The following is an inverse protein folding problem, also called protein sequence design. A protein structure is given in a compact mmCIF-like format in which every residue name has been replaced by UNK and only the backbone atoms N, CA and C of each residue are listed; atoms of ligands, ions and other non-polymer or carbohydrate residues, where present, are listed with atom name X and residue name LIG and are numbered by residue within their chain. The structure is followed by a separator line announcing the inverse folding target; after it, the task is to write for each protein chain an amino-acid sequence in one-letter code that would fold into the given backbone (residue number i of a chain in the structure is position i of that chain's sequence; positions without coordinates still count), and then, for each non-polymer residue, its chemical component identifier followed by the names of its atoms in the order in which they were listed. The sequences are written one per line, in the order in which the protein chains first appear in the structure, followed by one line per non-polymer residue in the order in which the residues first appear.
data_IF_140580391499
#
_entry.id   IF_140580391499
#
_cell.length_a   1.000
_cell.length_b   1.000
_cell.length_c   1.000
_cell.angle_alpha   90.00
_cell.angle_beta   90.00
_cell.angle_gamma   90.00
#
_symmetry.space_group_name_H-M   'P 1'
#
loop_
_entity.id
_entity.type
_entity.pdbx_description
1 polymer ?
#
# COMPACT_ATOMS: atom_id res chain seq x y z
N UNK A 1 -9.36 19.16 -5.18
CA UNK A 1 -8.82 17.76 -4.84
C UNK A 1 -8.21 18.08 -3.46
N UNK A 2 -8.42 17.47 -2.53
CA UNK A 2 -8.24 17.00 -1.10
C UNK A 2 -7.34 15.88 -0.93
N UNK A 3 -6.23 15.43 0.52
CA UNK A 3 -5.32 14.79 0.21
C UNK A 3 -5.27 14.16 2.08
N UNK A 4 -5.73 13.38 2.57
CA UNK A 4 -5.68 12.69 3.53
C UNK A 4 -5.01 11.51 3.84
N UNK A 5 -3.73 11.38 4.32
CA UNK A 5 -2.67 10.17 4.40
C UNK A 5 -3.39 9.26 5.51
N UNK A 6 -3.20 7.60 5.12
CA UNK A 6 -3.19 6.78 6.19
C UNK A 6 -4.81 6.74 6.79
N UNK A 7 -5.84 7.03 5.35
CA UNK A 7 -6.75 6.57 5.89
C UNK A 7 -7.27 5.08 6.42
N UNK A 8 -8.09 4.98 7.31
CA UNK A 8 -8.30 3.81 8.01
C UNK A 8 -8.93 3.01 7.47
N UNK A 9 -8.56 1.47 7.83
CA UNK A 9 -8.86 0.19 6.75
C UNK A 9 -10.08 0.37 6.42
N UNK A 10 -10.89 0.27 8.00
CA UNK A 10 -12.58 0.39 7.50
C UNK A 10 -13.15 1.57 6.62
N UNK A 11 -12.69 2.49 6.37
CA UNK A 11 -12.68 3.38 5.69
C UNK A 11 -12.81 2.84 3.95
N UNK A 12 -11.69 2.41 3.22
CA UNK A 12 -11.10 1.70 1.92
C UNK A 12 -11.65 0.23 1.72
N UNK A 13 -12.10 -0.44 3.34
CA UNK A 13 -12.30 -1.98 2.73
C UNK A 13 -13.62 -2.34 3.79
N UNK A 14 -14.29 -3.07 3.67
CA UNK A 14 -15.29 -3.82 4.49
C UNK A 14 -14.69 -5.24 4.38
N UNK A 15 -13.58 -6.13 3.37
CA UNK A 15 -13.16 -7.40 4.02
C UNK A 15 -12.12 -7.08 4.71
N UNK A 16 -12.34 -7.37 5.65
CA UNK A 16 -11.36 -7.80 6.97
C UNK A 16 -9.84 -8.83 6.59
N UNK A 17 -10.43 -9.97 5.45
CA UNK A 17 -9.47 -10.63 4.83
C UNK A 17 -8.39 -10.11 4.34
N UNK A 18 -8.63 -8.25 4.12
CA UNK A 18 -7.33 -7.48 3.34
C UNK A 18 -7.02 -7.04 4.09
N UNK A 19 -6.50 -7.21 5.50
CA UNK A 19 -6.07 -6.51 6.93
C UNK A 19 -4.58 -7.11 6.82
N UNK A 20 -3.52 -6.35 6.42
CA UNK A 20 -2.23 -6.89 6.44
C UNK A 20 -2.12 -7.52 5.25
N UNK A 21 -2.80 -7.77 3.90
CA UNK A 21 -2.37 -7.90 3.10
C UNK A 21 -2.42 -6.19 2.00
N UNK A 22 -3.28 -5.39 2.24
CA UNK A 22 -3.01 -4.27 1.78
C UNK A 22 -3.01 -3.28 2.74
N UNK A 23 -2.12 -2.02 2.33
CA UNK A 23 -1.71 -0.80 3.04
C UNK A 23 -2.60 0.44 2.55
N UNK A 24 -3.39 0.87 3.37
CA UNK A 24 -4.02 2.22 2.40
C UNK A 24 -3.04 3.72 2.99
N UNK A 25 -3.16 3.91 1.26
CA UNK A 25 -1.63 5.10 1.46
C UNK A 25 -2.14 6.46 1.51
N UNK A 26 -3.44 6.72 1.04
CA UNK A 26 -3.65 7.78 0.90
C UNK A 26 -5.18 7.73 0.35
N UNK A 27 -6.12 8.69 1.13
CA UNK A 27 -7.47 8.82 0.51
C UNK A 27 -7.48 10.72 -0.22
N UNK A 28 -8.00 10.22 -1.08
CA UNK A 28 -8.22 11.55 -2.19
C UNK A 28 -9.46 11.43 -2.40
N UNK A 29 -10.23 13.18 -2.11
CA UNK A 29 -11.55 13.84 -2.45
C UNK A 29 -11.79 14.88 -2.70
N UNK A 30 -12.95 15.24 -2.83
CA UNK A 30 -13.12 16.91 -3.96
C UNK A 30 -12.90 16.45 -5.09
N UNK A 31 -13.25 15.67 -5.70
CA UNK A 31 -12.32 15.09 -6.86
C UNK A 31 -13.45 15.91 -8.22
N UNK A 32 -13.02 15.46 -9.62
CA UNK A 32 -13.82 16.60 -10.29
C UNK A 32 -15.46 15.66 -10.61
N UNK A 33 -16.37 16.71 -11.30
CA UNK A 33 -17.88 16.53 -11.37
C UNK A 33 -17.92 14.62 -12.28
N UNK A 34 -18.49 13.98 -11.96
CA UNK A 34 -18.39 13.01 -12.32
C UNK A 34 -17.77 11.44 -12.16
N UNK A 35 -16.31 12.19 -10.78
CA UNK A 35 -15.95 11.12 -10.53
C UNK A 35 -16.38 10.27 -9.20
N UNK A 36 -16.44 9.64 -8.27
CA UNK A 36 -16.82 9.55 -7.08
C UNK A 36 -16.14 10.27 -5.83
N UNK A 37 -17.16 9.99 -4.45
CA UNK A 37 -16.67 10.90 -3.75
C UNK A 37 -15.36 11.25 -3.16
N UNK A 38 -14.98 9.96 -3.39
CA UNK A 38 -13.29 9.78 -2.98
C UNK A 38 -12.83 8.26 -3.62
N UNK A 39 -11.67 7.92 -3.77
CA UNK A 39 -10.88 7.60 -4.26
C UNK A 39 -9.06 7.40 -3.43
N UNK A 40 -9.02 5.83 -3.12
CA UNK A 40 -7.61 5.58 -2.26
C UNK A 40 -6.66 4.80 -3.20
N UNK A 41 -5.40 5.20 -2.91
CA UNK A 41 -4.01 4.96 -3.22
C UNK A 41 -3.86 3.64 -1.94
N UNK A 42 -4.13 2.61 -2.21
CA UNK A 42 -3.28 1.16 -1.77
C UNK A 42 -2.39 0.52 -2.10
N UNK A 43 -1.64 -0.41 -1.52
CA UNK A 43 -0.10 -1.10 -1.80
C UNK A 43 -0.61 -2.23 -0.99
N UNK A 44 0.03 -3.29 -2.02
CA UNK A 44 0.33 -4.37 -1.25
C UNK A 44 1.58 -4.83 -1.13
N UNK A 45 2.16 -4.09 -0.73
CA UNK A 45 3.73 -4.15 -0.50
C UNK A 45 4.15 -5.10 0.48
N UNK A 46 5.20 -5.72 1.00
CA UNK A 46 5.56 -6.63 2.17
C UNK A 46 5.16 -8.03 1.61
N UNK A 47 4.64 -8.12 0.74
CA UNK A 47 4.24 -9.56 -0.38
C UNK A 47 4.40 -10.35 -1.16
N UNK A 48 5.09 -10.98 -1.67
CA UNK A 48 5.90 -11.41 -2.82
C UNK A 48 4.31 -11.99 -3.53
N UNK A 49 4.54 -12.21 -4.66
CA UNK A 49 3.87 -12.60 -5.54
C UNK A 49 3.77 -14.23 -6.28
N UNK A 50 2.73 -14.86 -6.16
CA UNK A 50 3.07 -15.95 -7.15
C UNK A 50 1.95 -15.70 -8.49
N UNK A 51 2.69 -15.21 -9.43
CA UNK A 51 2.21 -15.05 -10.80
C UNK A 51 1.66 -16.15 -11.37
N UNK A 52 1.33 -17.82 -10.88
CA UNK A 52 0.49 -18.53 -11.57
C UNK A 52 -0.90 -18.36 -10.91
N UNK A 53 -1.09 -17.57 -10.10
CA UNK A 53 -2.79 -17.15 -9.18
C UNK A 53 -3.29 -15.63 -9.93
N UNK A 54 -2.06 -15.19 -10.93
CA UNK A 54 -3.11 -14.27 -12.08
C UNK A 54 -4.32 -14.40 -12.10
N UNK A 55 -5.48 -13.03 -12.10
CA UNK A 55 -6.61 -13.17 -12.73
C UNK A 55 -6.98 -11.80 -13.45
N UNK A 56 -8.03 -11.75 -13.96
CA UNK A 56 -8.43 -10.56 -14.97
C UNK A 56 -8.32 -9.49 -13.91
N UNK A 57 -8.42 -9.14 -12.46
CA UNK A 57 -8.79 -8.70 -11.60
C UNK A 57 -7.59 -8.37 -10.56
N UNK A 58 -6.06 -9.28 -10.41
CA UNK A 58 -5.19 -8.65 -9.85
C UNK A 58 -4.14 -9.63 -10.71
N UNK A 59 -2.91 -9.39 -10.61
CA UNK A 59 -1.86 -9.79 -11.16
C UNK A 59 -0.23 -8.82 -10.54
N UNK A 60 0.42 -9.14 -10.70
CA UNK A 60 2.05 -8.87 -10.36
C UNK A 60 1.78 -7.58 -10.30
N UNK A 61 1.69 -6.54 -10.85
CA UNK A 61 1.50 -5.01 -11.53
C UNK A 61 0.43 -4.36 -10.99
N UNK A 62 -0.65 -5.22 -10.70
CA UNK A 62 -1.55 -4.34 -10.70
C UNK A 62 -2.78 -5.06 -9.82
N UNK A 63 -4.03 -4.55 -9.38
CA UNK A 63 -5.35 -4.74 -9.00
C UNK A 63 -6.09 -4.08 -8.65
N UNK A 64 -7.72 -4.45 -9.39
CA UNK A 64 -9.06 -3.86 -9.52
C UNK A 64 -9.91 -4.20 -8.18
N UNK A 65 -10.32 -3.14 -8.08
CA UNK A 65 -11.62 -3.07 -7.32
C UNK A 65 -12.65 -2.40 -7.59
N UNK A 66 -14.22 -3.10 -7.44
CA UNK A 66 -15.11 -2.42 -7.87
C UNK A 66 -15.18 -1.23 -6.34
N UNK A 67 -16.26 0.25 -6.70
CA UNK A 67 -16.92 0.39 -5.75
C UNK A 67 -18.03 0.42 -5.10
N UNK A 68 -17.95 0.00 -3.97
CA UNK A 68 -19.54 -0.50 -3.35
C UNK A 68 -19.84 0.69 -2.19
N UNK A 69 -20.42 1.04 -2.44
CA UNK A 69 -20.99 2.66 -1.03
C UNK A 69 -19.80 3.06 -0.72
N UNK A 70 -19.42 3.41 -1.70
CA UNK A 70 -17.89 4.17 -1.52
C UNK A 70 -16.82 3.37 -0.94
N UNK A 71 -16.64 2.04 -0.49
CA UNK A 71 -15.25 1.38 -0.45
C UNK A 71 -15.29 0.84 -1.99
N UNK A 72 -13.92 0.20 -1.61
CA UNK A 72 -13.14 -1.18 -2.21
C UNK A 72 -13.48 -2.70 -1.89
N UNK A 73 -14.23 -2.88 -3.32
CA UNK A 73 -14.36 -4.28 -3.00
C UNK A 73 -13.51 -5.64 -3.93
N UNK A 74 -12.53 -6.16 -3.36
CA UNK A 74 -11.72 -7.32 -3.77
C UNK A 74 -12.15 -8.22 -4.53
N UNK A 75 -11.72 -8.45 -5.73
CA UNK A 75 -12.80 -9.49 -6.79
C UNK A 75 -11.17 -10.03 -7.71
N UNK A 76 -10.09 -10.11 -6.69
CA UNK A 76 -8.89 -10.89 -7.11
C UNK A 76 -9.16 -12.13 -6.60
N UNK A 77 -7.41 -13.44 -6.78
CA UNK A 77 -7.78 -14.08 -5.76
C UNK A 77 -6.63 -13.69 -4.49
N UNK A 78 -6.60 -13.98 -3.71
CA UNK A 78 -5.73 -13.74 -2.57
C UNK A 78 -4.54 -14.94 -2.48
N UNK A 79 -4.82 -16.13 -3.51
CA UNK A 79 -3.45 -17.06 -3.52
C UNK A 79 -2.63 -16.40 -4.53
N UNK A 80 -2.75 -14.89 -4.84
CA UNK A 80 -1.53 -14.25 -5.80
C UNK A 80 -0.24 -13.61 -4.73
N UNK A 81 -1.16 -13.41 -3.60
CA UNK A 81 0.29 -12.73 -2.42
C UNK A 81 0.56 -14.41 -1.39
N UNK A 82 2.02 -14.55 -1.95
CA UNK A 82 2.77 -15.24 -1.32
C UNK A 82 2.54 -15.18 0.62
N UNK A 83 1.86 -16.49 1.44
CA UNK A 83 1.71 -16.27 2.55
C UNK A 83 0.69 -15.65 3.23
N UNK A 84 -0.17 -15.22 2.85
CA UNK A 84 -1.52 -14.44 3.12
C UNK A 84 -1.82 -14.75 3.79
N UNK A 85 -2.20 -16.11 4.04
CA UNK A 85 -2.72 -17.60 5.53
C UNK A 85 -1.97 -17.03 6.71
N UNK A 86 -0.44 -16.84 6.38
CA UNK A 86 0.39 -16.25 7.54
C UNK A 86 0.06 -14.81 7.89
N UNK A 87 0.38 -13.81 6.81
CA UNK A 87 0.13 -12.59 7.34
C UNK A 87 -1.14 -12.41 7.80
N UNK A 88 -2.28 -12.43 7.78
CA UNK A 88 -3.68 -12.66 8.77
C UNK A 88 -3.62 -13.75 9.79
N UNK A 89 -2.66 -14.61 9.61
CA UNK A 89 -2.57 -14.88 11.56
C UNK A 89 -1.71 -13.37 12.27
N UNK A 90 -0.60 -13.22 11.97
CA UNK A 90 0.09 -12.45 12.56
C UNK A 90 0.22 -10.67 12.90
N UNK A 91 -0.92 -10.53 11.43
CA UNK A 91 -0.70 -9.01 11.55
C UNK A 91 -1.40 -8.65 12.55
N UNK A 92 -2.47 -9.08 13.44
CA UNK A 92 -3.59 -8.57 14.61
C UNK A 92 -1.93 -8.92 15.86
N UNK A 93 -1.54 -9.45 16.04
CA UNK A 93 -0.11 -10.01 16.69
C UNK A 93 0.84 -8.58 16.71
N UNK A 94 1.05 -8.10 15.63
CA UNK A 94 2.03 -7.09 15.42
C UNK A 94 1.48 -6.27 15.60
N UNK A 95 0.35 -5.56 14.98
CA UNK A 95 -0.55 -4.28 15.38
C UNK A 95 -0.69 -3.78 16.46
N UNK A 96 -0.94 -5.30 17.40
CA UNK A 96 -1.30 -4.69 19.21
C UNK A 96 -0.11 -4.47 19.65
N UNK A 97 1.10 -4.82 18.97
CA UNK A 97 2.52 -5.10 19.80
C UNK A 97 2.50 -3.33 19.82
N UNK A 98 2.76 -3.08 18.09
CA UNK A 98 2.74 -1.50 17.71
C UNK A 98 2.24 -0.71 18.48
N UNK A 99 0.69 -0.40 18.19
CA UNK A 99 -0.15 0.03 19.01
C UNK A 99 0.39 0.73 20.71
N UNK A 100 1.06 -0.36 21.15
CA UNK A 100 1.11 -0.31 22.81
C UNK A 100 2.90 0.38 23.06
N UNK A 101 3.66 -0.02 21.88
CA UNK A 101 4.77 -0.23 22.46
C UNK A 101 5.78 0.87 20.84
N UNK A 102 4.68 1.15 20.08
CA UNK A 102 4.92 2.69 18.48
C UNK A 102 5.73 3.41 18.85
N UNK A 103 5.02 4.10 19.92
CA UNK A 103 5.74 5.51 20.66
C UNK A 103 7.29 5.11 21.07
N UNK A 104 7.43 4.11 22.06
CA UNK A 104 8.89 4.02 22.37
C UNK A 104 9.98 3.92 21.31
N UNK A 105 9.39 2.35 20.34
CA UNK A 105 9.88 2.50 19.26
C UNK A 105 10.77 3.46 18.28
N UNK A 106 9.51 4.73 17.78
CA UNK A 106 10.11 6.17 17.49
C UNK A 106 10.61 6.50 17.73
N UNK A 107 10.58 7.15 19.64
CA UNK A 107 11.19 7.45 20.30
C UNK A 107 12.90 6.92 20.42
N UNK A 108 13.08 5.86 20.28
CA UNK A 108 14.49 4.83 21.05
C UNK A 108 15.30 4.50 19.63
N UNK A 109 14.18 5.40 18.07
CA UNK A 109 14.52 5.34 16.82
C UNK A 109 15.67 4.12 16.30
N UNK A 110 14.24 2.71 17.12
CA UNK A 110 14.34 1.35 17.19
C UNK A 110 14.75 1.07 15.33
N UNK A 111 16.11 -0.03 14.53
CA UNK A 111 15.76 -0.01 13.41
C UNK A 111 14.67 -1.37 12.57
N UNK A 112 14.75 -1.48 11.63
CA UNK A 112 13.82 -2.59 11.39
C UNK A 112 14.42 -4.06 11.58
N UNK A 113 15.54 -3.60 11.71
CA UNK A 113 16.31 -5.43 12.29
C UNK A 113 16.39 -5.69 13.51
N UNK A 114 16.27 -4.48 14.33
CA UNK A 114 16.13 -4.64 15.64
C UNK A 114 14.67 -5.14 16.05
N UNK A 115 13.80 -4.19 15.26
CA UNK A 115 11.93 -4.59 15.37
C UNK A 115 12.11 -5.86 15.29
N UNK A 116 12.22 -6.64 13.79
CA UNK A 116 12.83 -8.13 13.73
C UNK A 116 13.41 -9.08 14.58
N UNK A 117 14.19 -8.68 15.26
CA UNK A 117 15.00 -9.65 16.04
C UNK A 117 14.21 -9.70 17.74
N UNK A 118 13.40 -8.67 17.91
CA UNK A 118 12.44 -8.36 18.74
C UNK A 118 10.84 -9.11 18.76
N UNK A 119 10.48 -9.20 17.51
CA UNK A 119 9.01 -9.25 17.72
C UNK A 119 9.10 -11.37 16.70
N UNK A 120 9.91 -11.66 16.01
CA UNK A 120 10.08 -12.65 15.45
C UNK A 120 9.98 -13.76 16.36
N UNK A 121 10.25 -13.67 17.25
CA UNK A 121 10.37 -15.06 18.43
C UNK A 121 9.31 -15.06 18.97
N UNK A 122 8.44 -14.24 18.45
CA UNK A 122 6.52 -14.21 19.54
C UNK A 122 5.56 -14.72 18.98
N UNK A 123 5.96 -14.80 16.99
CA UNK A 123 4.78 -15.08 16.17
C UNK A 123 4.32 -16.83 15.65
N UNK A 124 5.53 -17.74 16.02
CA UNK A 124 5.40 -19.13 16.36
C UNK A 124 4.93 -19.31 14.98
N UNK A 125 5.98 -18.92 14.22
CA UNK A 125 5.41 -19.05 12.13
C UNK A 125 6.84 -20.29 12.20
N UNK A 126 6.51 -20.55 11.39
CA UNK A 126 7.33 -21.56 10.16
C UNK A 126 6.94 -22.23 8.82
N UNK A 127 7.74 -21.17 8.07
CA UNK A 127 7.17 -21.32 6.72
C UNK A 127 8.20 -21.31 5.58
N UNK A 128 8.96 -21.75 4.57
CA UNK A 128 8.98 -21.13 3.92
C UNK A 128 8.90 -20.54 3.14
N UNK A 129 7.94 -20.15 2.58
CA UNK A 129 7.38 -19.52 1.09
C UNK A 129 6.60 -17.83 1.13
N UNK A 130 6.87 -17.87 2.61
CA UNK A 130 6.64 -16.41 3.04
C UNK A 130 7.75 -15.92 4.17
N UNK A 131 8.23 -14.61 3.03
CA UNK A 131 9.55 -13.81 3.52
C UNK A 131 9.05 -13.28 4.81
N UNK A 132 8.92 -13.47 6.02
CA UNK A 132 8.38 -13.20 7.24
C UNK A 132 9.36 -11.74 7.95
N UNK A 133 10.29 -11.61 7.18
CA UNK A 133 11.84 -10.54 7.61
C UNK A 133 10.86 -9.44 6.81
N UNK A 134 11.25 -8.98 4.97
CA UNK A 134 10.41 -8.43 4.78
C UNK A 134 9.35 -8.19 4.92
N UNK A 135 8.78 -8.88 4.90
CA UNK A 135 6.81 -8.74 5.73
C UNK A 135 6.85 -7.80 6.94
N UNK A 136 8.10 -8.17 7.80
CA UNK A 136 7.69 -7.33 9.42
C UNK A 136 8.44 -5.55 9.07
N UNK A 137 9.43 -6.09 8.17
CA UNK A 137 10.26 -4.93 8.10
C UNK A 137 9.23 -3.99 7.26
N UNK A 138 8.41 -4.19 6.43
CA UNK A 138 7.61 -3.31 5.66
C UNK A 138 6.67 -2.85 6.52
N UNK A 139 5.64 -3.53 7.59
CA UNK A 139 5.01 -3.32 8.37
C UNK A 139 5.46 -2.36 9.26
N UNK A 140 6.59 -2.14 9.91
CA UNK A 140 7.07 -1.68 10.83
C UNK A 140 7.58 -0.39 10.33
N UNK A 141 8.12 -0.50 8.69
CA UNK A 141 8.47 1.19 8.39
C UNK A 141 6.76 1.78 8.06
N UNK A 142 6.29 1.34 7.35
CA UNK A 142 4.61 1.85 7.36
C UNK A 142 4.35 2.19 8.20
N UNK A 143 4.32 1.88 9.43
CA UNK A 143 3.66 2.12 10.87
C UNK A 143 4.39 2.94 11.84
N UNK A 144 5.58 2.90 11.47
CA UNK A 144 6.67 4.18 12.37
C UNK A 144 6.58 5.57 11.20
N UNK A 145 5.98 5.54 10.15
CA UNK A 145 6.04 6.76 9.47
C UNK A 145 4.63 7.03 9.77
N UNK A 146 3.53 6.49 9.16
CA UNK A 146 2.06 6.60 9.86
C UNK A 146 2.48 7.53 11.15
N UNK A 147 2.67 6.55 12.28
CA UNK A 147 2.87 7.22 13.53
C UNK A 147 3.55 8.76 13.61
N UNK A 148 4.79 8.99 13.24
CA UNK A 148 5.24 10.20 13.14
C UNK A 148 4.63 10.96 12.54
N UNK A 149 4.06 11.09 10.96
CA UNK A 149 3.11 11.70 10.42
C UNK A 149 1.55 12.23 11.74
N UNK A 150 1.06 11.33 12.39
CA UNK A 150 0.02 11.69 13.47
C UNK A 150 0.39 12.56 14.05
N UNK A 151 1.95 12.96 14.69
CA UNK A 151 2.60 12.79 15.94
C UNK A 151 2.77 14.29 15.10
N UNK A 152 3.43 14.37 14.05
CA UNK A 152 4.67 15.83 12.94
C UNK A 152 3.32 16.86 12.04
N UNK A 153 2.62 15.81 11.58
CA UNK A 153 1.88 16.23 10.19
C UNK A 153 3.34 15.70 9.17
N UNK A 154 4.48 15.97 9.70
CA UNK A 154 5.66 15.50 8.69
C UNK A 154 5.83 14.19 8.08
N UNK A 155 4.99 14.45 6.38
CA UNK A 155 4.98 13.61 5.51
C UNK A 155 6.64 12.97 5.07
N UNK A 156 6.53 11.73 5.16
CA UNK A 156 8.11 11.28 4.62
C UNK A 156 9.43 10.96 5.41
N UNK A 157 9.08 12.05 6.83
CA UNK A 157 10.23 12.06 7.59
C UNK A 157 10.77 11.05 8.09
N UNK A 158 9.79 9.90 8.25
CA UNK A 158 10.09 8.78 8.95
C UNK A 158 12.14 7.74 8.18
N UNK A 159 12.73 8.46 6.68
CA UNK A 159 13.53 8.42 6.60
C UNK A 159 14.50 8.75 6.87
N UNK A 160 14.59 10.13 8.05
CA UNK A 160 15.72 11.15 8.63
C UNK A 160 15.45 9.76 10.34
N UNK A 161 14.32 9.26 10.37
CA UNK A 161 13.85 8.85 11.58
C UNK A 161 14.71 7.44 11.73
N UNK A 162 14.73 6.93 10.72
CA UNK A 162 15.20 5.01 10.95
C UNK A 162 16.26 5.14 9.93
N UNK A 163 16.32 5.80 8.84
CA UNK A 163 18.22 5.81 7.73
C UNK A 163 18.63 6.79 8.20
N UNK A 164 18.41 7.78 8.83
CA UNK A 164 19.22 8.36 9.30
C UNK A 164 19.26 10.16 8.38
N UNK A 165 18.51 9.93 6.91
CA UNK A 165 18.94 10.96 6.15
C UNK A 165 18.69 11.97 6.59
N UNK A 166 19.77 13.48 6.05
CA UNK A 166 19.34 14.64 6.70
C UNK A 166 19.34 15.45 5.20
N UNK A 167 17.91 16.14 5.09
CA UNK A 167 17.79 17.27 3.67
C UNK A 167 16.46 16.06 2.85
N UNK A 168 15.91 16.17 3.68
CA UNK A 168 14.57 15.18 3.06
C UNK A 168 13.84 16.66 2.84
N UNK A 169 13.88 17.15 1.33
CA UNK A 169 12.49 18.44 0.91
C UNK A 169 11.46 17.68 0.93
N UNK A 170 10.69 18.84 0.93
CA UNK A 170 9.09 18.33 0.91
C UNK A 170 8.59 17.89 -0.36
N UNK A 171 8.24 16.49 -0.49
CA UNK A 171 7.98 15.49 -1.33
C UNK A 171 6.41 16.03 -1.18
N UNK A 172 5.38 15.52 -3.08
CA UNK A 172 4.26 15.73 -2.83
C UNK A 172 3.57 14.67 -2.53
N UNK A 173 2.43 14.45 -2.10
CA UNK A 173 1.63 13.35 -1.39
C UNK A 173 1.23 12.44 -2.32
N UNK A 174 0.78 13.12 -3.35
CA UNK A 174 0.64 12.90 -4.87
C UNK A 174 1.18 13.39 -5.84
N UNK A 175 1.47 13.14 -7.15
CA UNK A 175 2.08 13.57 -8.17
C UNK A 175 0.84 13.39 -9.47
N UNK A 176 0.78 14.75 -9.56
CA UNK A 176 -0.25 15.03 -11.16
C UNK A 176 0.08 14.40 -11.99
N UNK A 177 -0.93 13.44 -12.79
CA UNK A 177 -1.08 12.61 -14.11
C UNK A 177 -0.14 12.85 -15.23
N UNK A 178 0.67 13.99 -15.24
CA UNK A 178 1.64 13.77 -16.49
C UNK A 178 2.58 12.86 -16.48
N UNK A 179 2.79 12.32 -15.70
CA UNK A 179 3.89 11.17 -15.65
C UNK A 179 3.12 9.39 -15.66
N UNK A 180 2.09 9.17 -16.61
CA UNK A 180 1.35 7.92 -16.72
C UNK A 180 2.30 7.58 -17.85
N UNK A 181 3.25 8.10 -18.78
CA UNK A 181 3.28 7.71 -19.67
C UNK A 181 4.45 6.37 -19.98
N UNK A 182 4.91 6.01 -18.55
CA UNK A 182 5.75 4.75 -18.73
C UNK A 182 4.43 4.28 -18.69
N UNK A 183 3.71 3.94 -17.78
CA UNK A 183 2.55 2.96 -17.76
C UNK A 183 1.92 2.81 -18.82
N UNK A 184 1.90 3.43 -19.36
CA UNK A 184 0.92 3.57 -20.82
C UNK A 184 1.49 2.87 -21.93
N UNK A 185 3.50 3.46 -21.83
CA UNK A 185 4.10 2.46 -22.96
C UNK A 185 4.08 1.07 -22.52
N UNK A 186 4.32 1.16 -20.76
CA UNK A 186 4.60 -0.75 -20.82
C UNK A 186 3.16 -1.16 -20.44
N UNK A 187 1.71 -0.84 -20.58
CA UNK A 187 0.28 -1.45 -20.23
C UNK A 187 0.26 -2.82 -21.08
N UNK A 188 1.26 -2.89 -21.90
CA UNK A 188 0.67 -4.51 -22.50
C UNK A 188 1.66 -5.59 -21.75
N UNK A 189 2.46 -4.60 -21.10
CA UNK A 189 3.79 -5.89 -20.19
C UNK A 189 3.28 -5.98 -18.50
N UNK A 190 2.21 -4.88 -18.40
CA UNK A 190 1.66 -4.48 -16.76
C UNK A 190 0.09 -5.24 -16.54
N UNK A 191 -0.43 -4.76 -17.56
CA UNK A 191 -1.90 -5.29 -17.66
C UNK A 191 -2.81 -6.61 -18.39
N UNK A 192 -3.16 -7.11 -18.15
CA UNK A 192 -3.94 -7.89 -19.04
C UNK A 192 -4.54 -7.53 -20.10
N UNK A 193 -4.52 -7.92 -21.02
CA UNK A 193 -5.35 -7.52 -22.51
C UNK A 193 -7.15 -6.97 -22.16
N UNK A 194 -7.76 -7.70 -21.05
CA UNK A 194 -8.93 -7.34 -20.80
C UNK A 194 -8.89 -5.77 -20.17
N UNK A 195 -8.05 -5.28 -20.11
CA UNK A 195 -7.67 -3.70 -19.41
C UNK A 195 -7.38 -3.12 -20.37
N UNK A 196 -7.47 -2.05 -20.65
CA UNK A 196 -7.42 -0.92 -21.41
C UNK A 196 -7.29 0.59 -20.43
N UNK A 197 -6.12 1.25 -20.72
CA UNK A 197 -6.52 2.20 -20.04
C UNK A 197 -6.94 3.83 -20.44
N UNK A 198 -7.32 3.57 -21.51
CA UNK A 198 -7.91 4.57 -22.30
C UNK A 198 -9.48 4.86 -22.41
N UNK A 199 -10.00 3.78 -21.27
CA UNK A 199 -10.91 3.57 -20.32
C UNK A 199 -10.89 3.81 -18.70
N UNK A 200 -10.18 4.17 -18.10
CA UNK A 200 -9.72 4.95 -17.53
C UNK A 200 -9.61 6.37 -17.06
N UNK A 201 -9.77 7.31 -16.33
CA UNK A 201 -9.71 8.48 -15.80
C UNK A 201 -8.54 8.05 -14.93
N UNK A 202 -7.60 8.85 -15.35
CA UNK A 202 -5.98 8.99 -14.53
C UNK A 202 -6.28 9.62 -13.45
N UNK A 203 -6.11 8.96 -12.20
CA UNK A 203 -5.93 10.25 -10.88
C UNK A 203 -4.76 10.55 -10.50
N UNK A 204 -4.17 9.78 -10.58
CA UNK A 204 -2.21 10.77 -10.35
C UNK A 204 -1.68 9.09 -9.38
N UNK A 205 -0.09 9.52 -9.15
CA UNK A 205 0.24 8.49 -8.45
C UNK A 205 0.84 9.00 -7.22
N UNK A 206 1.28 8.00 -6.61
CA UNK A 206 2.50 8.18 -5.47
C UNK A 206 3.50 7.61 -5.38
N UNK A 207 4.77 8.20 -4.26
CA UNK A 207 5.88 7.38 -4.42
C UNK A 207 6.30 6.53 -3.11
N UNK A 208 6.12 4.84 -3.88
CA UNK A 208 6.32 4.03 -2.58
C UNK A 208 7.27 4.05 -1.56
N UNK A 209 8.70 4.68 -1.70
CA UNK A 209 9.54 4.99 -0.98
C UNK A 209 9.45 5.84 0.23
N UNK A 210 8.22 6.70 0.09
CA UNK A 210 7.76 7.58 0.97
C UNK A 210 6.60 6.67 1.78
N UNK A 211 6.41 6.23 1.85
CA UNK A 211 5.47 5.22 2.57
C UNK A 211 5.96 4.28 3.53
N UNK A 212 7.04 3.52 2.53
CA UNK A 212 7.76 2.20 3.19
C UNK A 212 9.17 2.21 2.66
N UNK A 213 10.51 0.84 2.95
CA UNK A 213 11.77 1.42 2.89
C UNK A 213 12.14 1.22 1.39
N UNK A 214 11.10 0.51 0.73
CA UNK A 214 11.52 -0.07 -0.83
C UNK A 214 10.58 0.84 -1.58
N UNK A 215 10.88 0.99 -3.18
CA UNK A 215 10.13 1.92 -3.74
C UNK A 215 9.24 1.02 -4.49
N UNK A 216 7.88 1.08 -4.19
CA UNK A 216 6.76 0.13 -4.76
C UNK A 216 5.43 1.33 -4.84
N UNK A 217 5.56 2.15 -6.17
CA UNK A 217 5.00 3.10 -6.21
C UNK A 217 3.51 2.76 -7.05
N UNK A 218 2.44 3.79 -6.46
CA UNK A 218 1.06 3.24 -7.09
C UNK A 218 0.33 4.07 -7.83
N UNK A 219 -0.07 3.93 -8.98
CA UNK A 219 -0.35 4.43 -9.75
C UNK A 219 -2.05 4.30 -9.63
N UNK A 220 -2.79 5.35 -9.51
CA UNK A 220 -4.24 4.98 -9.41
C UNK A 220 -5.33 5.63 -11.07
N UNK A 221 -6.52 4.61 -11.09
CA UNK A 221 -7.39 4.90 -12.51
C UNK A 221 -8.51 4.76 -12.12
N UNK A 222 -9.59 5.56 -12.60
CA UNK A 222 -10.80 4.87 -12.24
C UNK A 222 -11.55 4.81 -13.73
N UNK A 223 -12.38 3.67 -13.92
CA UNK A 223 -13.20 3.60 -14.94
C UNK A 223 -14.47 3.75 -14.17
N UNK A 224 -15.14 4.63 -15.35
CA UNK A 224 -16.39 5.58 -15.28
C UNK A 224 -17.67 4.76 -15.23
N UNK A 225 -17.13 3.63 -16.33
CA UNK A 225 -18.26 3.02 -17.02
C UNK A 225 -18.59 1.78 -16.28
N UNK A 226 -17.64 0.60 -15.48
CA UNK A 226 -17.91 -0.13 -14.67
C UNK A 226 -17.87 0.07 -13.07
N UNK A 227 -17.50 1.65 -12.81
CA UNK A 227 -17.15 1.82 -11.41
C UNK A 227 -16.16 1.23 -10.51
N UNK A 228 -15.32 0.84 -11.22
CA UNK A 228 -14.00 0.16 -10.37
C UNK A 228 -12.87 1.06 -10.55
N UNK A 229 -11.92 1.08 -9.73
CA UNK A 229 -10.45 1.31 -10.02
C UNK A 229 -9.42 0.16 -10.10
N UNK A 230 -8.59 1.13 -10.68
CA UNK A 230 -7.44 -0.06 -11.30
C UNK A 230 -6.11 1.14 -10.34
N UNK A 231 -5.23 0.09 -9.09
CA UNK A 231 -4.38 0.21 -8.61
C UNK A 231 -2.91 -0.44 -9.46
N UNK A 232 -2.27 0.33 -9.77
CA UNK A 232 -0.81 -0.24 -10.73
C UNK A 232 -0.02 -0.39 -9.25
N UNK A 233 1.08 -1.50 -9.23
CA UNK A 233 2.42 -1.23 -8.32
C UNK A 233 3.48 -1.29 -9.45
N UNK A 234 4.65 -0.56 -9.16
CA UNK A 234 5.50 -0.14 -10.14
C UNK A 234 6.80 -0.14 -8.95
N UNK A 235 7.35 -1.28 -9.10
CA UNK A 235 8.79 -1.29 -8.12
C UNK A 235 9.94 -0.17 -9.00
N UNK A 236 10.33 0.34 -8.23
CA UNK A 236 10.95 2.08 -8.85
C UNK A 236 13.02 1.59 -8.28
#
# INVERSE_FOLDING_TARGET
MKIDLYPKFEEVFDDKQLEGIFYPLCKISDLAKGLPQSLFFVSTNGLWMDETNETAYNGFSFTIFDIIEGKYAFKGDLNLYKGYTIAQKIFPIIQQDFARQGSTFLSDKMQPEQYIKYIKPRLAVQSSDFDLDYYLETFYAYSINQLNYEQTGNFGAYRAVIDGWSNLGESPQVYETQNFGDIEVNSEYLLPHTVSLDQYTKIGYIIGHEFFHDGNDCYLAYNPTHKNVLCINQYS
#
